data_IF_866192294044
#
_entry.id   IF_866192294044
#
_cell.length_a   1.000
_cell.length_b   1.000
_cell.length_c   1.000
_cell.angle_alpha   90.00
_cell.angle_beta   90.00
_cell.angle_gamma   90.00
#
_symmetry.space_group_name_H-M   'P 1'
#
loop_
_entity.id
_entity.type
_entity.pdbx_description
1 polymer ?
#
# COMPACT_ATOMS: atom_id res chain seq x y z
N UNK A 1 -0.45 0.39 -0.20
CA UNK A 1 -0.57 0.13 -1.86
C UNK A 1 -0.54 1.90 -2.29
N UNK A 2 0.35 2.04 -3.65
CA UNK A 2 0.21 2.69 -3.93
C UNK A 2 -1.08 3.70 -4.80
N UNK A 3 -0.96 4.89 -4.62
CA UNK A 3 -2.69 5.54 -5.26
C UNK A 3 -2.02 6.78 -5.56
N UNK A 4 -1.03 7.49 -5.44
CA UNK A 4 -0.80 8.51 -6.36
C UNK A 4 -0.69 8.50 -7.43
N UNK A 5 -0.37 7.65 -8.52
CA UNK A 5 -0.68 7.44 -9.83
C UNK A 5 -2.01 6.49 -10.49
N UNK A 6 -3.10 6.83 -9.47
CA UNK A 6 -4.41 6.40 -9.78
C UNK A 6 -4.97 7.50 -10.30
N UNK A 7 -5.93 7.49 -11.00
CA UNK A 7 -6.86 7.93 -11.59
C UNK A 7 -7.84 8.65 -10.51
N UNK A 8 -8.11 9.80 -10.40
CA UNK A 8 -9.31 10.66 -9.42
C UNK A 8 -10.20 10.01 -9.51
N UNK A 9 -11.31 9.24 -10.64
CA UNK A 9 -12.37 8.56 -10.41
C UNK A 9 -12.57 7.04 -10.02
N UNK A 10 -11.42 6.77 -9.88
CA UNK A 10 -11.50 5.22 -9.07
C UNK A 10 -12.01 5.18 -7.70
N UNK A 11 -12.70 4.52 -7.55
CA UNK A 11 -12.93 4.54 -5.58
C UNK A 11 -11.99 3.28 -5.22
N UNK A 12 -11.39 3.54 -4.20
CA UNK A 12 -10.90 2.97 -3.42
C UNK A 12 -11.27 2.33 -2.09
N UNK A 13 -11.72 1.14 -2.19
CA UNK A 13 -11.96 0.06 -1.33
C UNK A 13 -11.00 -0.28 -0.11
N UNK A 14 -10.57 0.72 0.32
CA UNK A 14 -9.67 0.56 1.47
C UNK A 14 -9.89 0.03 2.79
N UNK A 15 -10.03 -1.03 3.38
CA UNK A 15 -10.54 -0.98 4.68
C UNK A 15 -9.75 -0.33 5.48
N UNK A 16 -9.49 -0.20 6.83
CA UNK A 16 -8.79 0.24 8.05
C UNK A 16 -7.27 -0.51 8.52
N UNK A 17 -7.47 -1.72 8.04
CA UNK A 17 -6.22 -2.12 7.73
C UNK A 17 -5.35 -1.96 6.62
N UNK A 18 -5.62 -1.52 5.75
CA UNK A 18 -4.90 -1.11 4.68
C UNK A 18 -4.42 0.20 4.23
N UNK A 19 -2.87 0.41 4.36
CA UNK A 19 -1.95 1.56 4.08
C UNK A 19 -2.30 1.97 2.48
N UNK A 20 -3.07 3.00 2.62
CA UNK A 20 -2.47 3.74 1.19
C UNK A 20 -1.60 4.81 1.12
N UNK A 21 -1.00 4.54 0.26
CA UNK A 21 0.12 5.59 0.87
C UNK A 21 0.24 6.84 -1.01
N UNK A 22 0.32 8.07 -1.19
CA UNK A 22 0.44 8.76 -2.24
C UNK A 22 1.41 8.43 -3.36
N UNK A 23 2.60 8.83 -2.19
CA UNK A 23 3.67 8.57 -3.06
C UNK A 23 4.54 6.81 -1.95
N UNK A 24 5.82 6.72 -2.94
CA UNK A 24 6.61 6.11 -2.87
C UNK A 24 7.05 5.59 -1.32
N UNK A 25 6.39 4.63 -1.10
CA UNK A 25 6.48 4.45 1.06
C UNK A 25 8.00 4.57 1.53
N UNK A 26 8.50 5.09 2.61
CA UNK A 26 9.80 4.82 3.38
C UNK A 26 10.20 2.81 3.22
N UNK A 27 8.79 2.54 3.83
CA UNK A 27 8.53 0.94 3.43
C UNK A 27 9.95 0.28 2.88
N UNK A 28 10.39 -0.39 2.97
CA UNK A 28 11.06 -1.07 1.90
C UNK A 28 10.40 -2.14 1.32
N UNK A 29 10.18 -3.19 0.40
CA UNK A 29 9.11 -4.53 0.15
C UNK A 29 9.42 -5.45 1.08
N UNK A 30 10.77 -5.40 1.18
CA UNK A 30 11.17 -6.65 1.88
C UNK A 30 10.53 -5.94 3.70
N UNK A 31 10.40 -4.95 4.06
CA UNK A 31 9.75 -4.70 5.61
C UNK A 31 8.12 -4.99 5.19
N UNK A 32 7.62 -4.89 3.90
CA UNK A 32 6.26 -4.90 3.76
C UNK A 32 5.87 -6.53 3.84
N UNK A 33 6.77 -6.87 3.05
CA UNK A 33 6.81 -8.74 3.61
C UNK A 33 6.79 -8.72 4.94
N UNK A 34 7.65 -8.73 5.75
CA UNK A 34 8.07 -8.64 6.83
C UNK A 34 6.24 -8.53 7.71
N UNK A 35 5.72 -7.06 7.55
CA UNK A 35 4.57 -6.47 8.02
C UNK A 35 3.36 -7.62 8.01
N UNK A 36 3.60 -8.01 6.38
CA UNK A 36 2.13 -9.03 6.04
C UNK A 36 2.29 -10.57 6.41
N UNK A 37 3.66 -11.02 7.06
CA UNK A 37 4.03 -12.52 7.17
C UNK A 37 4.03 -12.92 5.86
N UNK A 38 3.84 -12.29 4.77
CA UNK A 38 4.51 -13.14 3.43
C UNK A 38 5.98 -13.23 3.19
N UNK A 39 6.62 -13.43 3.54
CA UNK A 39 8.54 -14.38 4.32
C UNK A 39 8.17 -15.49 4.17
N UNK A 40 7.68 -16.20 3.22
CA UNK A 40 7.50 -17.97 2.82
C UNK A 40 8.74 -18.35 1.74
#
# INVERSE_FOLDING_TARGET
MMLGSRADWVEVNAQFQDKCFDEYPDESLAEWHQRQGLER
#
